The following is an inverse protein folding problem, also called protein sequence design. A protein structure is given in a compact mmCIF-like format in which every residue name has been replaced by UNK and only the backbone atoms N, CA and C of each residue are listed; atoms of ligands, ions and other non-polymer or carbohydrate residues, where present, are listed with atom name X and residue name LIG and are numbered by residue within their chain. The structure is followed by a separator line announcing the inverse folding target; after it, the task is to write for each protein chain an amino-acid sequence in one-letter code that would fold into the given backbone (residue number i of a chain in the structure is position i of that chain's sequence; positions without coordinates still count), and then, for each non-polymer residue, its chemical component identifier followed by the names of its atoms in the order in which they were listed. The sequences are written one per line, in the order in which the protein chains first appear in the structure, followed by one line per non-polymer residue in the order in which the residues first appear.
data_IF_442190486238
#
_entry.id   IF_442190486238
#
_cell.length_a   1.000
_cell.length_b   1.000
_cell.length_c   1.000
_cell.angle_alpha   90.00
_cell.angle_beta   90.00
_cell.angle_gamma   90.00
#
_symmetry.space_group_name_H-M   'P 1'
#
loop_
_entity.id
_entity.type
_entity.pdbx_description
1 polymer ?
#
# COMPACT_ATOMS: atom_id res chain seq x y z
N UNK A 1 7.69 -5.82 -42.21
CA UNK A 1 9.07 -5.79 -41.97
C UNK A 1 9.50 -4.41 -41.45
N UNK A 2 9.25 -4.49 -39.95
CA UNK A 2 9.86 -3.01 -39.24
C UNK A 2 10.96 -3.29 -39.49
N UNK A 3 11.65 -2.35 -39.31
CA UNK A 3 12.87 -1.82 -38.92
C UNK A 3 13.94 -2.57 -37.79
N UNK A 4 14.95 -2.88 -37.52
CA UNK A 4 15.71 -3.56 -36.65
C UNK A 4 16.52 -2.62 -35.73
N UNK A 5 15.63 -1.68 -34.68
CA UNK A 5 16.02 -1.15 -33.87
C UNK A 5 16.56 -2.37 -32.99
N UNK A 6 18.06 -1.22 -32.65
CA UNK A 6 18.90 -2.86 -32.15
C UNK A 6 18.66 -3.10 -30.61
N UNK A 7 17.43 -3.36 -30.34
CA UNK A 7 17.31 -3.19 -28.44
C UNK A 7 18.59 -3.75 -28.26
N UNK A 8 19.02 -2.00 -27.27
CA UNK A 8 20.68 -2.46 -27.15
C UNK A 8 20.87 -3.64 -25.71
N UNK A 9 21.68 -3.99 -25.83
CA UNK A 9 22.29 -4.63 -24.97
C UNK A 9 22.18 -4.30 -23.31
N UNK A 10 22.14 -3.29 -23.40
CA UNK A 10 21.89 -2.47 -22.44
C UNK A 10 20.58 -2.88 -21.51
N UNK A 11 19.02 -2.37 -22.49
CA UNK A 11 18.06 -2.92 -22.67
C UNK A 11 17.60 -3.86 -22.06
N UNK A 12 18.05 -5.17 -23.09
CA UNK A 12 18.09 -6.36 -22.34
C UNK A 12 18.27 -6.84 -20.90
N UNK A 13 19.99 -5.99 -20.42
CA UNK A 13 20.19 -6.73 -19.06
C UNK A 13 19.73 -5.97 -18.14
N UNK A 14 19.20 -4.56 -18.45
CA UNK A 14 18.00 -3.79 -17.24
C UNK A 14 16.70 -4.61 -17.18
N UNK A 15 16.28 -4.61 -18.13
CA UNK A 15 14.86 -4.96 -18.18
C UNK A 15 15.17 -7.16 -17.43
N UNK A 16 16.02 -7.72 -18.07
CA UNK A 16 16.53 -8.80 -16.86
C UNK A 16 16.72 -8.74 -15.41
N UNK A 17 17.62 -7.69 -15.08
CA UNK A 17 17.80 -7.29 -13.53
C UNK A 17 16.63 -7.00 -13.17
N UNK A 18 15.54 -5.69 -13.77
CA UNK A 18 14.45 -5.93 -13.36
C UNK A 18 13.07 -6.41 -12.68
N UNK A 19 12.49 -7.37 -13.63
CA UNK A 19 12.35 -8.73 -13.78
C UNK A 19 12.78 -9.77 -12.68
N UNK A 20 14.49 -9.75 -12.40
CA UNK A 20 14.63 -10.96 -11.59
C UNK A 20 14.67 -10.19 -9.84
N UNK A 21 14.46 -8.46 -9.83
CA UNK A 21 14.00 -8.23 -8.60
C UNK A 21 12.70 -8.80 -8.57
N UNK A 22 11.69 -8.67 -9.65
CA UNK A 22 9.98 -8.75 -9.35
C UNK A 22 9.88 -9.91 -8.64
N UNK A 23 10.25 -11.05 -9.99
CA UNK A 23 10.11 -12.70 -8.83
C UNK A 23 10.93 -12.73 -7.61
N UNK A 24 11.41 -11.91 -6.87
CA UNK A 24 12.22 -12.38 -5.83
C UNK A 24 12.29 -11.42 -4.62
N UNK A 25 10.90 -10.32 -5.34
CA UNK A 25 10.46 -8.86 -3.99
C UNK A 25 9.78 -9.36 -2.91
N UNK A 26 8.97 -9.96 -3.02
CA UNK A 26 7.70 -10.79 -2.01
C UNK A 26 8.67 -11.96 -1.00
N UNK A 27 9.65 -12.53 -1.18
CA UNK A 27 9.97 -12.99 -0.46
C UNK A 27 11.05 -12.70 0.82
N UNK A 28 11.23 -11.90 1.32
CA UNK A 28 11.70 -10.83 1.98
C UNK A 28 10.43 -10.19 3.28
N UNK A 29 9.00 -10.29 2.67
CA UNK A 29 7.83 -9.95 3.17
C UNK A 29 7.35 -11.39 3.91
N UNK A 30 7.14 -12.79 3.02
CA UNK A 30 6.61 -13.45 3.43
C UNK A 30 7.84 -14.16 4.90
N UNK A 31 8.84 -13.66 4.68
CA UNK A 31 9.69 -14.37 5.45
C UNK A 31 10.31 -13.13 6.59
N UNK A 32 9.61 -12.24 6.79
CA UNK A 32 9.39 -11.36 7.83
C UNK A 32 7.94 -11.38 8.45
N UNK A 33 6.95 -11.43 7.58
CA UNK A 33 5.61 -12.20 8.42
C UNK A 33 6.11 -13.42 8.96
N UNK A 34 6.67 -14.95 8.40
CA UNK A 34 6.54 -15.59 9.13
C UNK A 34 7.99 -15.54 10.49
N UNK A 35 8.87 -14.66 10.51
CA UNK A 35 9.27 -14.43 11.68
C UNK A 35 8.46 -13.75 12.44
N UNK A 36 7.90 -12.98 12.49
CA UNK A 36 7.25 -11.78 13.23
C UNK A 36 6.11 -12.71 14.02
N UNK A 37 5.02 -13.46 13.15
CA UNK A 37 3.65 -14.05 13.38
C UNK A 37 2.93 -13.27 13.72
N UNK A 38 2.99 -11.57 13.13
CA UNK A 38 1.97 -10.97 12.95
C UNK A 38 2.12 -10.37 11.82
N UNK A 39 1.00 -9.48 11.22
CA UNK A 39 0.86 -9.13 9.74
C UNK A 39 0.04 -7.85 10.22
N UNK A 40 0.04 -7.05 10.96
CA UNK A 40 -0.56 -6.00 11.52
C UNK A 40 0.31 -4.79 10.48
N UNK A 41 -0.86 -4.14 9.58
CA UNK A 41 -0.56 -2.84 8.72
C UNK A 41 0.12 -3.20 7.56
N UNK A 42 -0.22 -4.97 6.95
CA UNK A 42 0.23 -5.29 5.76
C UNK A 42 -1.70 -5.27 4.98
N UNK A 43 -1.97 -4.92 4.11
CA UNK A 43 -3.10 -4.67 3.73
C UNK A 43 -3.36 -5.77 2.94
N UNK A 44 -4.55 -6.81 3.69
CA UNK A 44 -5.02 -7.89 2.49
C UNK A 44 -5.72 -7.63 1.22
N UNK A 45 -6.08 -6.75 1.04
CA UNK A 45 -6.98 -6.30 -0.16
C UNK A 45 -5.53 -5.97 -1.41
N UNK A 46 -4.51 -5.60 -0.87
CA UNK A 46 -3.39 -5.26 -1.41
C UNK A 46 -3.16 -7.00 -2.09
N UNK A 47 -2.86 -7.81 -1.19
CA UNK A 47 -2.55 -8.83 -2.25
C UNK A 47 -2.99 -10.15 -2.39
N UNK A 48 -4.70 -9.49 -2.29
CA UNK A 48 -5.92 -9.99 -3.39
C UNK A 48 -5.46 -9.57 -4.75
N UNK A 49 -5.69 -7.93 -4.67
CA UNK A 49 -5.26 -6.81 -5.74
C UNK A 49 -4.16 -7.59 -6.66
N UNK A 50 -3.02 -7.85 -6.41
CA UNK A 50 -1.86 -8.08 -6.69
C UNK A 50 -1.97 -9.46 -7.08
N UNK A 51 -2.65 -10.70 -6.77
CA UNK A 51 -2.56 -12.02 -6.82
C UNK A 51 -3.99 -11.93 -8.36
N UNK A 52 -4.92 -11.31 -8.31
CA UNK A 52 -5.55 -10.80 -9.20
C UNK A 52 -5.13 -10.18 -10.39
N UNK A 53 -4.20 -9.69 -10.36
CA UNK A 53 -3.43 -8.82 -11.54
C UNK A 53 -2.45 -9.33 -12.00
N UNK A 54 -1.63 -10.50 -11.23
CA UNK A 54 -1.29 -11.54 -11.73
C UNK A 54 -1.47 -12.24 -12.98
N UNK A 55 -2.68 -13.17 -12.98
CA UNK A 55 -3.48 -13.69 -14.43
C UNK A 55 -3.86 -13.04 -15.19
N UNK A 56 -4.17 -11.70 -15.60
CA UNK A 56 -4.41 -11.04 -16.93
C UNK A 56 -2.85 -9.96 -17.30
N UNK A 57 -2.01 -10.47 -15.90
CA UNK A 57 -0.14 -9.81 -16.72
C UNK A 57 0.10 -11.53 -17.11
N UNK A 58 -0.01 -12.64 -16.78
CA UNK A 58 0.35 -13.76 -17.36
C UNK A 58 -0.45 -14.38 -18.55
N UNK A 59 -1.52 -14.10 -18.69
CA UNK A 59 -2.41 -13.93 -20.14
C UNK A 59 -1.57 -12.94 -20.96
N UNK A 60 -1.45 -11.89 -20.77
CA UNK A 60 -0.39 -11.10 -21.74
C UNK A 60 0.87 -11.08 -22.01
N UNK A 61 1.54 -11.88 -21.08
CA UNK A 61 2.83 -12.25 -21.45
C UNK A 61 3.00 -13.45 -22.39
N UNK A 62 2.30 -14.43 -21.84
CA UNK A 62 2.34 -15.58 -22.82
C UNK A 62 1.36 -15.97 -24.04
N UNK A 63 0.42 -14.63 -24.05
CA UNK A 63 -0.07 -14.10 -25.61
C UNK A 63 1.06 -13.51 -26.62
N UNK A 64 1.86 -13.07 -26.05
CA UNK A 64 2.52 -11.74 -26.66
C UNK A 64 4.15 -12.86 -27.28
N UNK A 65 3.98 -14.55 -26.36
CA UNK A 65 5.15 -14.86 -27.06
C UNK A 65 7.08 -13.99 -26.07
N UNK A 66 6.79 -13.39 -25.58
CA UNK A 66 7.52 -12.84 -24.32
C UNK A 66 8.43 -13.97 -24.25
N UNK A 67 10.28 -13.56 -23.62
CA UNK A 67 11.08 -14.18 -23.32
C UNK A 67 10.70 -14.83 -21.79
N UNK A 68 10.24 -16.53 -21.67
CA UNK A 68 10.59 -17.37 -20.58
C UNK A 68 10.79 -16.46 -19.43
N UNK A 69 11.61 -15.53 -18.75
CA UNK A 69 11.16 -15.43 -17.81
C UNK A 69 10.32 -14.36 -17.41
N UNK A 70 10.15 -13.79 -18.10
CA UNK A 70 8.63 -12.72 -18.31
C UNK A 70 7.56 -13.26 -18.09
N UNK A 71 7.44 -14.35 -18.90
CA UNK A 71 6.39 -15.09 -18.73
C UNK A 71 6.00 -15.87 -17.12
N UNK A 72 7.45 -16.06 -16.81
CA UNK A 72 7.24 -16.65 -15.05
C UNK A 72 7.02 -15.51 -14.32
N UNK A 73 7.39 -14.32 -14.55
CA UNK A 73 7.93 -13.22 -13.14
C UNK A 73 5.92 -13.08 -12.52
N UNK A 74 4.95 -13.04 -13.38
CA UNK A 74 3.20 -12.99 -13.04
C UNK A 74 3.08 -14.17 -12.36
N UNK A 75 3.54 -15.41 -12.64
CA UNK A 75 2.92 -16.13 -11.58
C UNK A 75 3.86 -16.63 -10.42
N UNK A 76 5.03 -16.48 -10.32
CA UNK A 76 6.13 -15.98 -9.02
C UNK A 76 5.57 -14.90 -8.15
N UNK A 77 5.07 -14.01 -8.86
CA UNK A 77 4.30 -13.29 -8.31
C UNK A 77 3.00 -12.96 -7.54
N UNK A 78 2.33 -13.32 -8.22
CA UNK A 78 1.07 -14.08 -7.65
C UNK A 78 0.82 -15.12 -6.72
N UNK A 79 1.51 -16.26 -6.93
CA UNK A 79 1.80 -17.21 -5.81
C UNK A 79 1.89 -16.78 -4.82
N UNK A 80 3.14 -16.12 -4.75
CA UNK A 80 4.01 -15.11 -3.44
C UNK A 80 3.14 -14.17 -2.73
N UNK A 81 2.18 -13.34 -3.54
CA UNK A 81 1.16 -12.29 -3.06
C UNK A 81 -0.18 -13.59 -2.35
N UNK A 82 -0.54 -14.52 -2.71
CA UNK A 82 -1.31 -15.74 -2.14
C UNK A 82 -0.78 -16.15 -1.02
N UNK A 83 0.18 -16.24 -0.71
CA UNK A 83 0.54 -16.69 -0.05
C UNK A 83 1.54 -15.47 1.22
N UNK A 84 1.75 -14.40 0.90
CA UNK A 84 1.66 -13.68 2.08
C UNK A 84 0.11 -13.16 2.38
N UNK A 85 -1.17 -13.12 1.53
CA UNK A 85 -2.27 -12.70 1.89
C UNK A 85 -3.03 -14.08 2.99
N UNK A 86 -2.37 -15.67 2.62
CA UNK A 86 -2.64 -16.29 3.57
C UNK A 86 -2.05 -15.99 4.98
N UNK A 87 -0.68 -15.82 5.17
CA UNK A 87 -0.21 -15.33 5.96
C UNK A 87 -0.69 -14.20 7.03
N UNK A 88 -1.40 -13.36 6.22
CA UNK A 88 -2.33 -12.30 7.26
C UNK A 88 -3.72 -13.06 7.83
N UNK A 89 -3.88 -14.04 6.58
CA UNK A 89 -5.50 -14.27 7.50
C UNK A 89 -4.85 -15.57 9.06
N UNK A 90 -3.89 -16.34 8.92
CA UNK A 90 -3.74 -16.87 9.84
C UNK A 90 -3.28 -15.89 10.90
N UNK A 91 -2.06 -14.99 10.24
CA UNK A 91 -1.88 -14.84 11.73
C UNK A 91 -2.53 -13.49 12.01
N UNK A 92 -2.96 -11.85 11.30
CA UNK A 92 -3.95 -10.99 11.41
C UNK A 92 -5.37 -11.60 12.32
N UNK A 93 -5.98 -12.47 10.98
CA UNK A 93 -7.54 -13.09 11.33
C UNK A 93 -7.46 -14.18 12.32
N UNK A 94 -6.48 -14.82 12.58
CA UNK A 94 -6.63 -15.93 13.41
C UNK A 94 -7.38 -16.90 12.88
N UNK A 95 -7.10 -16.86 11.23
CA UNK A 95 -8.20 -18.07 11.08
C UNK A 95 -7.32 -19.29 11.19
N UNK A 96 -8.29 -20.10 11.28
CA UNK A 96 -7.32 -21.63 11.36
C UNK A 96 -6.42 -22.03 10.05
N UNK A 97 -5.58 -22.91 10.43
CA UNK A 97 -4.37 -23.16 8.92
C UNK A 97 -4.61 -24.08 8.37
N UNK A 98 -5.40 -24.85 8.34
CA UNK A 98 -6.81 -25.71 7.48
C UNK A 98 -7.52 -24.33 6.71
N UNK A 99 -8.11 -23.80 7.24
CA UNK A 99 -9.13 -22.54 6.64
C UNK A 99 -7.91 -21.72 5.59
N UNK A 100 -7.19 -21.42 5.99
CA UNK A 100 -6.22 -20.30 5.71
C UNK A 100 -5.64 -21.23 4.27
N UNK A 101 -4.80 -22.29 4.73
CA UNK A 101 -4.43 -23.24 3.56
C UNK A 101 -5.16 -23.53 2.20
N UNK A 102 -6.42 -24.10 2.62
CA UNK A 102 -7.61 -24.45 1.77
C UNK A 102 -8.38 -22.83 1.20
N UNK A 103 -8.26 -21.62 1.74
CA UNK A 103 -8.75 -20.81 0.42
C UNK A 103 -7.51 -19.92 -0.34
N UNK A 104 -5.79 -20.34 0.49
CA UNK A 104 -4.92 -19.92 -0.52
C UNK A 104 -4.93 -21.07 -1.67
N UNK A 105 -5.32 -22.51 -1.71
CA UNK A 105 -4.96 -22.84 -2.21
C UNK A 105 -6.39 -23.07 -3.99
N UNK A 106 -7.61 -22.83 -3.05
CA UNK A 106 -8.82 -22.73 -3.94
C UNK A 106 -8.42 -21.28 -4.83
N UNK A 107 -7.83 -20.45 -3.99
CA UNK A 107 -7.78 -18.88 -4.89
C UNK A 107 -6.71 -19.42 -5.60
N UNK A 108 -5.17 -20.10 -5.90
CA UNK A 108 -4.34 -20.56 -6.66
C UNK A 108 -5.39 -21.17 -7.97
N UNK A 109 -6.36 -22.37 -7.57
CA UNK A 109 -6.73 -23.01 -8.54
C UNK A 109 -7.31 -22.39 -9.54
N UNK A 110 -8.01 -21.01 -8.84
CA UNK A 110 -9.26 -20.46 -9.53
C UNK A 110 -8.27 -19.49 -10.41
N UNK A 111 -7.52 -18.91 -10.15
CA UNK A 111 -6.42 -18.17 -10.76
C UNK A 111 -5.76 -18.93 -12.20
N UNK A 112 -5.46 -20.13 -11.31
CA UNK A 112 -4.35 -20.68 -12.66
C UNK A 112 -5.51 -21.28 -14.24
N UNK A 113 -6.55 -21.57 -13.17
CA UNK A 113 -7.78 -22.24 -14.18
C UNK A 113 -8.47 -20.82 -15.11
N UNK A 114 -8.95 -19.99 -14.39
CA UNK A 114 -9.05 -18.49 -15.01
C UNK A 114 -8.15 -17.71 -16.17
N UNK A 115 -6.64 -18.60 -15.69
CA UNK A 115 -5.85 -17.84 -16.51
C UNK A 115 -5.64 -18.56 -17.96
N UNK A 116 -5.64 -20.39 -17.58
CA UNK A 116 -5.80 -21.30 -18.49
C UNK A 116 -7.06 -21.10 -19.49
N UNK A 117 -8.29 -20.68 -18.94
CA UNK A 117 -9.06 -20.23 -19.93
C UNK A 117 -9.03 -19.35 -20.95
N UNK A 118 -8.26 -17.94 -20.33
CA UNK A 118 -8.29 -16.53 -21.41
C UNK A 118 -6.98 -17.00 -22.07
N UNK A 119 -6.30 -17.70 -21.71
CA UNK A 119 -5.24 -18.23 -22.58
C UNK A 119 -5.89 -18.94 -24.07
N UNK A 120 -6.65 -19.63 -23.27
CA UNK A 120 -7.16 -20.49 -24.98
C UNK A 120 -8.30 -19.82 -25.47
N UNK A 121 -9.10 -18.73 -24.81
CA UNK A 121 -10.12 -18.36 -25.39
C UNK A 121 -9.22 -17.03 -26.43
N UNK A 122 -8.22 -16.43 -25.97
CA UNK A 122 -7.47 -15.50 -26.66
C UNK A 122 -6.65 -15.53 -27.55
N UNK A 123 -6.27 -16.88 -27.31
CA UNK A 123 -4.84 -17.63 -28.13
C UNK A 123 -5.83 -17.29 -30.23
N UNK A 124 -6.95 -17.62 -29.99
CA UNK A 124 -7.77 -17.84 -31.13
C UNK A 124 -7.97 -16.62 -31.89
N UNK A 125 -8.38 -15.35 -31.35
CA UNK A 125 -8.32 -14.08 -32.19
C UNK A 125 -6.90 -13.66 -32.20
N UNK A 126 -5.98 -13.99 -31.44
CA UNK A 126 -4.97 -13.85 -31.55
C UNK A 126 -3.80 -14.19 -32.89
N UNK A 127 -3.85 -15.26 -33.14
CA UNK A 127 -3.79 -15.87 -34.08
C UNK A 127 -4.27 -15.78 -35.48
N UNK A 128 -5.32 -15.06 -35.30
CA UNK A 128 -5.89 -14.38 -36.67
C UNK A 128 -5.41 -12.81 -36.51
N UNK A 129 -4.41 -12.43 -35.62
CA UNK A 129 -4.03 -11.28 -35.97
C UNK A 129 -4.83 -9.65 -35.50
N UNK A 130 -5.91 -10.53 -34.56
CA UNK A 130 -6.27 -9.43 -33.84
C UNK A 130 -5.54 -9.13 -32.38
N UNK A 131 -4.88 -8.71 -32.52
CA UNK A 131 -4.39 -8.30 -31.01
C UNK A 131 -5.26 -7.28 -30.00
N UNK A 132 -6.04 -6.15 -30.26
CA UNK A 132 -6.94 -5.35 -29.47
C UNK A 132 -7.12 -6.23 -27.96
N UNK A 133 -7.62 -7.41 -27.67
CA UNK A 133 -8.38 -8.17 -27.13
C UNK A 133 -7.40 -8.40 -25.73
N UNK A 134 -6.00 -8.60 -26.40
CA UNK A 134 -4.19 -8.72 -26.01
C UNK A 134 -4.28 -7.38 -24.90
N UNK A 135 -4.50 -6.20 -25.61
CA UNK A 135 -3.93 -5.08 -25.31
C UNK A 135 -5.05 -5.32 -24.05
N UNK A 136 -6.26 -4.92 -24.22
CA UNK A 136 -7.00 -5.15 -23.12
C UNK A 136 -6.60 -5.56 -21.88
N UNK A 137 -6.47 -6.81 -22.26
CA UNK A 137 -6.32 -7.84 -20.70
C UNK A 137 -4.67 -7.19 -19.99
N UNK A 138 -3.99 -6.71 -20.91
CA UNK A 138 -2.69 -5.79 -19.89
C UNK A 138 -2.91 -4.88 -19.44
N UNK A 139 -4.31 -3.91 -20.20
CA UNK A 139 -4.34 -2.54 -19.39
C UNK A 139 -5.51 -3.18 -18.17
N UNK A 140 -5.97 -4.04 -18.13
CA UNK A 140 -6.25 -4.40 -16.71
C UNK A 140 -5.96 -4.78 -16.12
N UNK A 141 -4.54 -5.66 -16.48
CA UNK A 141 -3.53 -5.70 -15.01
C UNK A 141 -3.29 -4.88 -14.74
N UNK A 142 -2.69 -3.53 -15.44
CA UNK A 142 -2.01 -2.49 -15.15
C UNK A 142 -2.74 -1.76 -14.24
N UNK A 143 -4.33 -2.01 -14.57
CA UNK A 143 -4.61 -1.17 -13.33
C UNK A 143 -5.00 -1.61 -12.21
N UNK A 144 -5.39 -3.22 -12.24
CA UNK A 144 -5.14 -3.88 -10.96
C UNK A 144 -3.85 -3.76 -9.81
N UNK A 145 -2.84 -3.68 -11.22
CA UNK A 145 -1.55 -3.97 -9.99
C UNK A 145 -1.71 -2.08 -9.33
N UNK A 146 -1.69 -1.42 -9.70
CA UNK A 146 -1.58 0.05 -9.43
C UNK A 146 -2.75 0.11 -8.42
N UNK A 147 -4.69 -0.33 -8.20
CA UNK A 147 -5.15 -0.37 -7.61
C UNK A 147 -4.79 -1.01 -6.41
N UNK A 148 -3.55 -2.09 -6.40
CA UNK A 148 -2.80 -2.79 -5.04
C UNK A 148 -2.56 -2.42 -4.23
N UNK A 149 -1.97 -0.85 -4.85
CA UNK A 149 -0.87 -0.06 -4.10
C UNK A 149 -1.76 1.21 -3.66
N UNK A 150 -3.14 1.76 -3.67
CA UNK A 150 -3.99 1.72 -2.79
C UNK A 150 -4.24 1.70 -1.60
N UNK A 151 -4.69 0.24 -1.29
CA UNK A 151 -4.51 -0.14 0.57
C UNK A 151 -3.55 0.31 1.99
N UNK A 152 -2.54 0.47 1.27
CA UNK A 152 -1.42 0.83 1.97
C UNK A 152 -1.40 1.95 2.52
N UNK A 153 -1.84 3.04 1.51
CA UNK A 153 -2.09 4.51 1.54
C UNK A 153 -3.38 4.66 2.47
N UNK A 154 -4.63 3.77 2.51
CA UNK A 154 -5.21 4.28 3.44
C UNK A 154 -4.54 3.62 5.15
N UNK A 155 -3.85 2.47 4.83
CA UNK A 155 -3.16 2.18 6.36
C UNK A 155 -2.66 3.15 6.96
N UNK A 156 -1.74 3.92 5.90
CA UNK A 156 -0.52 5.67 6.52
C UNK A 156 -1.65 6.47 6.78
N UNK A 157 -2.74 6.65 6.11
CA UNK A 157 -3.35 7.67 6.54
C UNK A 157 -4.00 7.07 8.02
N UNK A 158 -4.28 6.37 8.35
CA UNK A 158 -5.27 5.67 9.74
C UNK A 158 -3.76 6.19 10.80
N UNK A 159 -2.79 5.42 10.32
CA UNK A 159 -1.42 5.66 11.26
C UNK A 159 -0.58 6.58 10.97
N UNK A 160 -1.00 8.03 11.23
CA UNK A 160 -0.80 9.27 10.36
C UNK A 160 1.22 9.32 9.73
N UNK A 161 0.68 8.79 8.95
CA UNK A 161 1.86 8.32 7.98
C UNK A 161 2.91 7.26 8.18
N UNK A 162 2.91 6.66 9.54
CA UNK A 162 3.87 5.54 9.95
C UNK A 162 3.38 3.98 8.99
N UNK A 163 4.35 3.79 7.89
CA UNK A 163 4.54 2.56 7.39
C UNK A 163 4.81 1.51 9.10
N UNK A 164 3.70 0.69 8.96
CA UNK A 164 3.59 -0.64 10.03
C UNK A 164 3.55 -1.88 8.81
N UNK A 165 4.05 -2.92 9.11
CA UNK A 165 4.14 -4.20 8.53
C UNK A 165 4.33 -4.20 7.40
N UNK A 166 5.01 -3.77 6.52
CA UNK A 166 6.20 -3.49 5.24
C UNK A 166 7.21 -4.21 6.09
N UNK A 167 7.72 -4.88 5.27
CA UNK A 167 9.36 -5.17 4.93
C UNK A 167 10.32 -4.45 3.76
N UNK A 168 11.32 -3.54 4.68
CA UNK A 168 11.94 -2.33 4.00
C UNK A 168 12.71 -2.66 2.88
N UNK A 169 13.14 -4.28 2.78
CA UNK A 169 13.94 -4.98 2.01
C UNK A 169 13.05 -5.24 0.95
N UNK A 170 11.98 -5.46 1.09
CA UNK A 170 10.90 -6.19 -0.09
C UNK A 170 10.84 -4.84 -0.97
N UNK A 171 10.26 -3.78 -0.24
CA UNK A 171 10.10 -2.69 -1.05
C UNK A 171 11.55 -1.60 -1.85
N UNK A 172 11.93 -1.84 -1.10
CA UNK A 172 13.23 -1.23 -1.77
C UNK A 172 13.44 -2.30 -3.26
N UNK A 173 13.35 -3.87 -3.00
CA UNK A 173 13.74 -4.63 -4.15
C UNK A 173 12.24 -4.14 -5.25
N UNK A 174 11.39 -4.25 -5.27
CA UNK A 174 10.16 -3.60 -6.01
C UNK A 174 10.76 -2.22 -6.35
N UNK A 175 10.91 -1.25 -5.53
CA UNK A 175 11.44 0.22 -6.62
C UNK A 175 12.32 -0.29 -7.21
N UNK A 176 13.64 -1.31 -7.14
CA UNK A 176 14.74 -1.39 -7.87
C UNK A 176 14.37 -2.12 -9.20
N UNK A 177 13.04 -3.15 -9.05
CA UNK A 177 12.43 -3.94 -10.25
C UNK A 177 11.47 -2.73 -10.80
N UNK A 178 11.05 -1.72 -10.39
CA UNK A 178 10.32 -0.72 -11.06
C UNK A 178 11.65 0.35 -12.05
N UNK A 179 12.17 0.19 -11.33
CA UNK A 179 13.12 1.97 -11.76
C UNK A 179 14.23 1.05 -12.86
N UNK A 180 14.77 -0.60 -13.11
CA UNK A 180 15.28 -0.88 -14.22
C UNK A 180 14.67 -1.15 -14.96
N UNK A 181 13.64 -1.62 -14.69
CA UNK A 181 12.35 -1.97 -15.86
C UNK A 181 12.24 -0.63 -16.87
N UNK A 182 12.14 0.71 -16.00
CA UNK A 182 12.10 1.94 -16.43
C UNK A 182 12.85 2.31 -17.30
N UNK A 183 14.35 2.27 -16.78
CA UNK A 183 15.84 2.45 -17.62
C UNK A 183 15.96 1.93 -18.65
N UNK A 184 15.39 0.16 -18.43
CA UNK A 184 15.41 -0.59 -19.70
C UNK A 184 14.74 -0.09 -20.75
N UNK A 185 13.34 0.50 -20.84
CA UNK A 185 12.47 1.18 -21.63
C UNK A 185 13.01 2.16 -22.20
N UNK A 186 13.60 3.29 -21.32
CA UNK A 186 14.45 4.31 -21.69
C UNK A 186 15.79 4.20 -22.75
N UNK A 187 16.33 3.05 -22.27
CA UNK A 187 17.61 2.44 -23.54
C UNK A 187 17.28 1.74 -24.33
N UNK A 188 15.64 1.38 -24.44
CA UNK A 188 15.53 1.02 -25.67
C UNK A 188 14.59 2.11 -27.06
N UNK A 189 14.86 3.34 -26.84
CA UNK A 189 14.40 4.03 -27.52
C UNK A 189 13.30 4.39 -28.67
N UNK A 190 11.98 2.97 -28.30
CA UNK A 190 10.88 2.61 -28.81
C UNK A 190 10.08 2.62 -27.58
N UNK A 191 9.58 3.85 -27.05
CA UNK A 191 8.92 4.21 -25.68
C UNK A 191 7.32 3.25 -25.96
N UNK A 192 7.23 1.86 -25.38
CA UNK A 192 6.05 1.62 -24.99
C UNK A 192 5.41 2.53 -23.79
N UNK A 193 4.30 2.92 -24.28
CA UNK A 193 3.73 4.22 -23.28
C UNK A 193 3.04 3.26 -22.21
N UNK A 194 2.48 2.25 -22.32
CA UNK A 194 1.91 1.52 -21.38
C UNK A 194 2.73 1.01 -20.39
N UNK A 195 3.27 0.16 -21.02
CA UNK A 195 4.81 0.10 -19.82
C UNK A 195 4.87 1.05 -19.18
N UNK A 196 5.44 1.95 -19.82
CA UNK A 196 6.52 3.45 -19.61
C UNK A 196 5.08 3.51 -18.04
N UNK A 197 4.09 4.37 -18.74
CA UNK A 197 2.96 4.74 -17.68
C UNK A 197 3.35 3.83 -16.30
N UNK A 198 2.97 2.36 -16.22
CA UNK A 198 2.81 1.48 -15.42
C UNK A 198 3.98 1.57 -14.13
N UNK A 199 5.07 1.22 -15.15
CA UNK A 199 6.70 1.41 -14.16
C UNK A 199 6.72 2.75 -13.34
N UNK A 200 6.36 3.61 -14.06
CA UNK A 200 6.51 5.26 -13.39
C UNK A 200 4.92 5.03 -12.36
N UNK A 201 3.89 4.71 -12.39
CA UNK A 201 3.07 4.99 -11.23
C UNK A 201 3.20 3.94 -10.17
N UNK A 202 4.16 2.77 -10.37
CA UNK A 202 4.77 2.13 -9.27
C UNK A 202 5.70 2.80 -8.37
N UNK A 203 6.72 2.79 -8.73
CA UNK A 203 7.75 3.73 -8.48
C UNK A 203 7.28 5.07 -7.88
N UNK A 204 6.57 6.06 -8.33
CA UNK A 204 5.72 7.71 -7.74
C UNK A 204 5.14 7.19 -6.23
N UNK A 205 4.16 5.61 -6.43
CA UNK A 205 3.68 5.24 -5.27
C UNK A 205 4.10 4.45 -4.23
N UNK A 206 5.42 4.03 -4.72
CA UNK A 206 6.11 3.93 -3.54
C UNK A 206 7.02 4.94 -3.32
N UNK A 207 7.42 5.72 -4.22
CA UNK A 207 8.29 6.91 -3.31
C UNK A 207 7.57 7.49 -2.12
N UNK A 208 5.98 8.03 -2.87
CA UNK A 208 5.09 8.29 -1.51
C UNK A 208 5.06 7.54 -0.44
N UNK A 209 4.84 6.14 -0.20
CA UNK A 209 5.45 5.07 0.86
C UNK A 209 6.21 5.76 1.88
N UNK A 210 7.42 5.92 1.00
CA UNK A 210 9.11 6.23 1.36
C UNK A 210 9.02 7.74 2.41
N UNK A 211 7.81 8.82 1.36
CA UNK A 211 7.59 10.10 1.78
C UNK A 211 7.08 9.84 2.98
N UNK A 212 6.20 9.43 2.87
CA UNK A 212 4.97 9.54 4.32
C UNK A 212 6.10 8.71 5.37
N UNK A 213 6.44 7.88 5.50
CA UNK A 213 7.70 7.43 6.60
C UNK A 213 8.91 8.39 7.04
N UNK A 214 9.21 8.80 6.17
CA UNK A 214 10.51 10.04 6.47
C UNK A 214 9.55 11.05 7.10
N UNK A 215 8.54 11.78 6.32
CA UNK A 215 7.67 12.51 7.23
C UNK A 215 7.44 12.21 8.60
N UNK A 216 6.94 11.17 8.76
CA UNK A 216 6.58 10.45 10.02
C UNK A 216 7.46 10.20 10.70
N UNK A 217 9.02 10.26 10.92
CA UNK A 217 10.10 10.18 11.71
C UNK A 217 10.78 11.27 11.80
N UNK A 218 10.33 12.49 11.18
CA UNK A 218 10.64 13.59 11.10
C UNK A 218 9.69 14.34 12.10
N UNK A 219 8.42 13.86 12.02
CA UNK A 219 7.74 14.74 13.05
C UNK A 219 7.58 13.96 14.41
N UNK A 220 7.95 12.75 14.41
CA UNK A 220 7.96 11.97 16.02
C UNK A 220 9.21 11.94 16.22
N UNK A 221 10.08 12.61 15.82
CA UNK A 221 11.69 12.55 16.34
C UNK A 221 11.90 12.44 17.31
N UNK A 222 10.83 13.39 18.44
CA UNK A 222 10.87 13.20 20.06
C UNK A 222 10.51 12.03 20.88
N UNK A 223 9.41 12.09 19.81
CA UNK A 223 8.88 10.49 20.63
C UNK A 223 9.40 9.03 20.74
N UNK A 224 10.30 9.24 19.03
CA UNK A 224 11.29 8.28 18.95
C UNK A 224 12.43 7.99 19.72
N UNK A 225 12.63 9.21 20.17
CA UNK A 225 14.26 9.85 21.23
C UNK A 225 13.81 9.07 22.62
N UNK A 226 12.60 9.53 23.08
CA UNK A 226 12.04 9.22 24.41
C UNK A 226 11.99 7.57 24.24
N UNK A 227 11.40 6.86 23.37
CA UNK A 227 10.85 5.42 22.96
C UNK A 227 12.65 4.67 23.06
N UNK A 228 13.37 5.23 22.66
CA UNK A 228 14.94 4.89 22.96
C UNK A 228 15.48 5.12 24.32
N UNK A 229 15.37 6.39 24.84
CA UNK A 229 15.48 6.38 26.35
C UNK A 229 15.08 5.61 27.39
N UNK A 230 13.43 5.46 27.57
CA UNK A 230 12.88 4.90 28.09
C UNK A 230 12.73 3.65 28.19
N UNK A 231 13.34 3.12 26.73
CA UNK A 231 13.44 1.63 26.87
C UNK A 231 11.76 1.24 25.90
N UNK A 232 10.47 1.64 26.02
CA UNK A 232 9.27 1.58 25.98
C UNK A 232 9.19 1.54 24.48
N UNK A 233 7.86 0.94 24.10
CA UNK A 233 7.40 0.64 22.52
C UNK A 233 7.23 2.34 21.94
N UNK A 234 7.54 2.46 20.87
CA UNK A 234 7.31 3.85 20.33
C UNK A 234 5.48 3.90 20.47
N UNK A 235 4.78 2.85 20.57
CA UNK A 235 3.71 2.53 20.87
C UNK A 235 2.84 3.35 21.92
N UNK A 236 3.32 2.90 22.92
CA UNK A 236 3.29 2.86 24.49
C UNK A 236 3.42 4.41 24.41
N UNK A 237 4.31 5.19 24.30
CA UNK A 237 5.16 6.84 24.17
C UNK A 237 3.93 7.23 23.47
N UNK A 238 3.67 7.07 22.67
CA UNK A 238 1.85 7.70 21.64
C UNK A 238 0.96 7.29 22.26
N UNK A 239 1.05 6.45 22.96
CA UNK A 239 -0.45 6.36 23.95
C UNK A 239 0.07 7.26 24.93
N UNK A 240 0.68 7.05 25.65
CA UNK A 240 0.82 7.99 26.98
C UNK A 240 0.57 9.91 26.70
N UNK A 241 1.36 10.09 25.55
CA UNK A 241 1.39 11.59 25.42
C UNK A 241 -0.09 11.98 24.66
N UNK A 242 -0.83 10.86 23.72
CA UNK A 242 -2.24 11.01 23.26
C UNK A 242 -2.88 11.08 24.65
N UNK A 243 -2.99 10.43 25.88
CA UNK A 243 -3.58 10.43 27.32
C UNK A 243 -3.56 11.60 27.51
N UNK A 244 -2.23 12.46 27.98
CA UNK A 244 -1.57 13.64 28.48
C UNK A 244 -2.45 14.69 27.80
N UNK A 245 -2.37 15.00 26.30
CA UNK A 245 -2.87 15.66 25.43
C UNK A 245 -4.00 15.79 25.67
N UNK A 246 -5.03 14.97 25.58
CA UNK A 246 -6.65 14.61 25.81
C UNK A 246 -7.08 15.03 27.46
N UNK A 247 -6.37 14.84 28.51
CA UNK A 247 -6.25 15.27 29.39
C UNK A 247 -6.18 16.59 29.79
N UNK A 248 -5.75 17.32 29.02
CA UNK A 248 -5.15 18.77 28.89
C UNK A 248 -6.49 19.68 28.22
N UNK A 249 -6.56 18.77 26.98
CA UNK A 249 -8.11 19.48 26.21
C UNK A 249 -9.18 19.75 27.12
N UNK A 250 -9.52 18.25 27.87
CA UNK A 250 -10.40 18.01 28.74
C UNK A 250 -10.49 19.47 29.37
N UNK A 251 -9.27 19.53 30.43
CA UNK A 251 -8.85 20.49 31.38
C UNK A 251 -9.07 21.55 31.14
N UNK A 252 -8.87 22.03 29.91
CA UNK A 252 -8.97 23.63 29.19
C UNK A 252 -10.68 23.84 29.00
N UNK A 253 -11.35 22.62 28.60
CA UNK A 253 -12.36 22.81 28.06
C UNK A 253 -13.90 23.13 29.18
N UNK A 254 -13.05 22.60 30.44
CA UNK A 254 -13.66 22.65 31.69
C UNK A 254 -13.36 23.94 32.26
N UNK A 255 -12.15 24.56 32.29
CA UNK A 255 -11.82 26.11 33.08
C UNK A 255 -12.90 26.61 32.01
N UNK A 256 -12.65 26.69 30.57
CA UNK A 256 -13.62 27.64 29.31
C UNK A 256 -15.14 27.72 29.89
N UNK A 257 -16.04 26.36 30.14
CA UNK A 257 -17.17 26.47 30.93
C UNK A 257 -17.30 27.12 32.55
N UNK A 258 -16.36 26.56 33.18
CA UNK A 258 -16.47 27.82 34.81
C UNK A 258 -16.07 29.01 34.46
N UNK A 259 -15.62 29.43 33.55
CA UNK A 259 -15.35 31.00 33.20
C UNK A 259 -16.91 31.76 33.05
N UNK A 260 -17.17 30.88 31.62
CA UNK A 260 -18.44 31.50 30.99
C UNK A 260 -19.84 31.38 32.57
N UNK A 261 -19.82 30.24 32.97
CA UNK A 261 -20.72 29.87 34.41
C UNK A 261 -20.56 31.49 35.10
N UNK A 262 -19.29 31.68 35.37
CA UNK A 262 -19.18 32.91 36.16
C UNK A 262 -19.31 33.96 36.24
N UNK A 263 -19.13 34.34 34.52
CA UNK A 263 -19.59 35.43 33.89
C UNK A 263 -20.78 35.36 33.80
N UNK A 264 -22.27 34.54 33.57
CA UNK A 264 -23.30 34.69 33.83
C UNK A 264 -23.66 34.90 35.32
N UNK A 265 -23.15 34.41 35.97
CA UNK A 265 -23.93 34.44 37.24
C UNK A 265 -23.23 35.89 37.76
N UNK A 266 -22.60 36.67 37.19
CA UNK A 266 -22.06 38.13 37.70
C UNK A 266 -23.05 39.17 36.95
N UNK A 267 -23.31 38.50 35.62
CA UNK A 267 -24.43 39.80 34.89
C UNK A 267 -25.55 39.95 35.80
N UNK A 268 -25.95 38.11 35.72
CA UNK A 268 -27.22 38.18 36.70
C UNK A 268 -27.32 38.98 37.94
N UNK A 269 -25.77 39.03 38.90
CA UNK A 269 -26.15 39.49 40.13
C UNK A 269 -25.76 41.13 39.99
N UNK A 270 -25.21 41.72 38.99
CA UNK A 270 -25.27 43.23 38.58
C UNK A 270 -26.44 43.22 37.82
N UNK A 271 -27.53 42.62 37.06
CA UNK A 271 -28.96 43.09 36.81
C UNK A 271 -29.55 43.41 38.10
N UNK A 272 -29.29 42.65 38.67
CA UNK A 272 -30.36 42.24 40.37
C UNK A 272 -30.21 43.41 41.41
N UNK A 273 -29.03 43.65 41.28
CA UNK A 273 -28.19 45.13 42.08
C UNK A 273 -28.80 46.14 41.23
N UNK A 274 -28.61 46.35 39.77
CA UNK A 274 -28.92 47.61 39.65
C UNK A 274 -31.00 47.71 39.46
N UNK A 275 -31.88 46.06 39.49
CA UNK A 275 -33.21 46.32 39.73
C UNK A 275 -33.44 47.33 41.40
N UNK A 276 -32.60 46.40 41.84
CA UNK A 276 -32.89 46.79 43.86
C UNK A 276 -32.49 48.12 43.99
N UNK A 277 -31.53 48.95 43.21
CA UNK A 277 -31.15 50.13 43.51
C UNK A 277 -32.26 51.25 42.65
N UNK A 278 -32.75 50.63 41.54
CA UNK A 278 -33.93 51.69 40.91
C UNK A 278 -35.04 51.71 41.90
N UNK A 279 -35.62 50.96 42.43
CA UNK A 279 -36.32 50.57 43.37
C UNK A 279 -36.67 51.51 44.39
N UNK A 280 -35.09 51.61 45.17
CA UNK A 280 -34.94 52.38 46.61
C UNK A 280 -35.13 54.10 45.89
N UNK A 281 -35.19 54.20 44.95
CA UNK A 281 -34.81 55.79 44.31
C UNK A 281 -36.34 56.42 44.04
N UNK A 282 -37.47 55.02 43.58
CA UNK A 282 -38.88 56.19 43.29
C UNK A 282 -39.48 56.00 44.73
N UNK A 283 -39.34 55.56 46.01
CA UNK A 283 -39.97 55.90 47.04
C UNK A 283 -39.17 56.80 47.62
#
# INVERSE_FOLDING_TARGET
MSDGGNVTVASNVLRTIGTVFWCVQLIPQIWYNWRRKETEGLPPLMMLLWAACAVPMGVYMILQKVNIPLQVQPQVFGVFSLISWGQILYYGHKYTRVKATLLVIGTIALCGGLEALLILTLRIPYNKGVTWPDLLVGAVAAVLLAAGLIPPYFELWKRDGRVIGFNWVFLSIDTLGGLFSLFALAAQGSFDILGGIMYIIVVVLEAGIYGSHIVWRIRYRKVIKEAKVTGRSVDEVLGTEGYELDAEKGAVSRQELAQDEQMDTNEEGQERGNEMRNKEIDR
#
